data_IF_121609111300
#
_entry.id   IF_121609111300
#
_cell.length_a   1.000
_cell.length_b   1.000
_cell.length_c   1.000
_cell.angle_alpha   90.00
_cell.angle_beta   90.00
_cell.angle_gamma   90.00
#
_symmetry.space_group_name_H-M   'P 1'
#
loop_
_entity.id
_entity.type
_entity.pdbx_description
1 polymer ?
#
# COMPACT_ATOMS: atom_id res chain seq x y z
N UNK A 1 5.10 -4.28 12.44
CA UNK A 1 6.20 -3.88 11.26
C UNK A 1 5.88 -2.60 10.66
N UNK A 2 7.45 -2.00 11.19
CA UNK A 2 7.58 -1.27 10.21
C UNK A 2 7.52 -1.26 9.13
N UNK A 3 7.13 0.03 7.81
CA UNK A 3 6.94 -0.33 6.53
C UNK A 3 8.31 -0.52 5.89
N UNK A 4 9.38 -0.08 6.56
CA UNK A 4 11.18 -0.17 6.03
C UNK A 4 11.26 -1.64 6.00
N UNK A 5 10.96 -2.43 7.31
CA UNK A 5 11.32 -3.73 7.50
C UNK A 5 10.52 -4.66 6.63
N UNK A 6 9.35 -4.39 6.09
CA UNK A 6 8.05 -5.01 5.10
C UNK A 6 8.92 -4.58 3.42
N UNK A 7 9.61 -3.07 3.35
CA UNK A 7 9.84 -3.23 1.70
C UNK A 7 11.06 -3.66 1.37
N UNK A 8 12.51 -4.01 2.83
CA UNK A 8 13.42 -4.56 2.72
C UNK A 8 13.15 -6.34 3.10
N UNK A 9 12.14 -7.03 3.58
CA UNK A 9 11.96 -7.54 2.73
C UNK A 9 11.38 -8.46 1.47
N UNK A 10 10.14 -7.61 1.38
CA UNK A 10 10.29 -8.07 -0.43
C UNK A 10 11.40 -7.59 -1.01
N UNK A 11 12.07 -6.62 -0.99
CA UNK A 11 12.88 -6.42 -2.22
C UNK A 11 14.37 -7.67 -2.27
N UNK A 12 14.46 -7.70 -0.66
CA UNK A 12 15.43 -9.31 -0.72
C UNK A 12 14.66 -10.46 -1.56
N UNK A 13 13.78 -10.53 -1.75
CA UNK A 13 12.85 -11.68 -2.43
C UNK A 13 13.13 -11.07 -3.98
N UNK A 14 12.80 -9.80 -3.99
CA UNK A 14 13.15 -9.33 -5.91
C UNK A 14 12.25 -8.68 -6.26
N UNK A 15 10.99 -8.11 -5.17
CA UNK A 15 10.07 -7.74 -5.28
C UNK A 15 10.22 -5.81 -5.00
N UNK A 16 9.43 -5.34 -6.24
CA UNK A 16 10.02 -4.01 -6.02
C UNK A 16 9.15 -3.36 -5.34
N UNK A 17 9.70 -2.32 -4.20
CA UNK A 17 8.73 -1.99 -3.10
C UNK A 17 8.95 -0.59 -2.48
N UNK A 18 7.90 0.06 -2.48
CA UNK A 18 8.02 1.32 -1.82
C UNK A 18 7.69 1.72 -0.63
N UNK A 19 7.77 2.89 -0.05
CA UNK A 19 7.25 3.24 1.78
C UNK A 19 6.47 4.21 1.28
N UNK A 20 5.93 4.61 1.82
CA UNK A 20 5.01 6.40 1.92
C UNK A 20 4.29 6.57 3.73
N UNK A 21 4.34 7.55 3.67
CA UNK A 21 3.82 8.40 5.35
C UNK A 21 2.60 7.67 5.82
N UNK A 22 1.76 7.81 4.51
CA UNK A 22 0.49 7.55 4.85
C UNK A 22 -0.42 6.74 3.76
N UNK A 23 -1.48 6.30 4.41
CA UNK A 23 -2.01 4.99 2.87
C UNK A 23 -2.66 6.15 2.08
N UNK A 24 -3.17 7.51 2.53
CA UNK A 24 -3.83 8.39 1.79
C UNK A 24 -2.74 8.73 0.47
N UNK A 25 -1.65 9.40 0.68
CA UNK A 25 -0.12 8.94 0.16
C UNK A 25 -0.04 8.14 -1.27
N UNK A 26 0.14 6.67 -0.55
CA UNK A 26 0.22 5.67 -0.98
C UNK A 26 -0.66 5.33 -2.41
N UNK A 27 -1.80 5.35 -2.17
CA UNK A 27 -2.59 5.82 -3.20
C UNK A 27 -3.02 6.96 -4.03
N UNK A 28 -2.75 7.75 -3.66
CA UNK A 28 -2.63 9.33 -4.95
C UNK A 28 -1.46 8.53 -5.46
N UNK A 29 -0.59 8.25 -5.16
CA UNK A 29 0.90 8.17 -6.19
C UNK A 29 0.35 7.12 -6.93
N UNK A 30 -0.31 5.85 -6.41
CA UNK A 30 -0.99 4.79 -7.70
C UNK A 30 -1.51 5.14 -8.41
N UNK A 31 -2.69 6.16 -8.01
CA UNK A 31 -3.49 6.37 -9.06
C UNK A 31 -3.29 7.36 -9.81
N UNK A 32 -1.82 8.29 -9.59
CA UNK A 32 -1.45 9.11 -10.41
C UNK A 32 -0.44 8.12 -11.83
N UNK A 33 -0.21 6.97 -11.46
CA UNK A 33 0.72 6.05 -12.50
C UNK A 33 -0.03 4.90 -13.35
N UNK A 34 -1.39 4.58 -12.50
CA UNK A 34 -2.34 4.11 -13.45
C UNK A 34 -3.81 3.94 -12.32
N UNK A 35 -4.81 5.43 -13.26
CA UNK A 35 -5.72 5.64 -12.54
C UNK A 35 -6.76 4.31 -12.66
N UNK A 36 -6.54 3.17 -13.42
CA UNK A 36 -7.21 2.08 -13.24
C UNK A 36 -7.01 0.60 -12.83
N UNK A 37 -5.68 0.93 -11.72
CA UNK A 37 -5.28 0.08 -10.92
C UNK A 37 -6.11 -0.32 -9.78
N UNK A 38 -5.83 -1.55 -9.41
CA UNK A 38 -6.36 -2.83 -8.52
C UNK A 38 -5.58 -2.61 -7.31
N UNK A 39 -6.18 -2.12 -6.23
CA UNK A 39 -5.33 -2.08 -4.92
C UNK A 39 -6.03 -3.93 -4.02
N UNK A 40 -4.47 -4.32 -3.85
CA UNK A 40 -4.61 -5.78 -2.94
C UNK A 40 -4.46 -5.26 -1.44
N UNK A 41 -4.98 -5.23 -0.34
CA UNK A 41 -4.56 -4.80 1.15
C UNK A 41 -4.26 -5.87 1.80
N UNK A 42 -3.11 -6.69 2.14
CA UNK A 42 -2.48 -7.45 2.73
C UNK A 42 -2.89 -7.74 4.48
N UNK A 43 -2.85 -6.38 5.00
CA UNK A 43 -3.05 -6.38 6.01
C UNK A 43 -4.32 -6.94 7.07
N UNK A 44 -4.90 -6.78 7.81
CA UNK A 44 -6.42 -6.55 8.33
C UNK A 44 -7.47 -6.42 8.09
N UNK A 45 -8.21 -6.75 8.07
CA UNK A 45 -9.87 -6.31 7.65
C UNK A 45 -10.43 -5.15 8.35
N UNK A 46 -9.68 -4.66 9.89
CA UNK A 46 -10.20 -3.64 9.96
C UNK A 46 -9.26 -2.52 9.10
N UNK A 47 -7.67 -2.89 9.00
CA UNK A 47 -7.50 -1.68 7.96
C UNK A 47 -7.96 -1.68 7.18
N UNK A 48 -8.17 -2.74 5.90
CA UNK A 48 -9.25 -2.64 5.19
C UNK A 48 -10.54 -2.34 5.42
N UNK A 49 -11.39 -2.40 6.26
CA UNK A 49 -11.98 -1.46 6.41
C UNK A 49 -11.99 0.10 6.63
N UNK A 50 -11.09 0.49 7.19
CA UNK A 50 -11.10 1.83 7.58
C UNK A 50 -10.29 2.64 6.42
N UNK A 51 -9.53 1.88 5.24
CA UNK A 51 -9.22 2.35 4.08
C UNK A 51 -10.39 2.50 3.16
N UNK A 52 -11.46 1.25 2.47
CA UNK A 52 -12.75 1.03 2.11
C UNK A 52 -13.52 2.39 2.94
N UNK A 53 -13.19 2.56 3.85
CA UNK A 53 -14.99 4.10 4.40
C UNK A 53 -13.96 5.13 4.01
N UNK A 54 -12.75 5.54 3.90
CA UNK A 54 -12.23 6.56 3.29
C UNK A 54 -12.24 6.94 1.77
N UNK A 55 -12.44 5.97 0.84
CA UNK A 55 -11.79 5.96 -0.22
C UNK A 55 -13.08 4.81 -1.13
N UNK A 56 -14.26 4.28 -1.05
CA UNK A 56 -15.47 3.47 -1.50
C UNK A 56 -16.54 4.24 -1.63
#
# INVERSE_FOLDING_TARGET
MPAEDTAAAAESVGLSATVAASVAEALADIVSQDPASRILICGSLYLAGAVLRENG
#
